data_IF_974455223401
#
_entry.id   IF_974455223401
#
_cell.length_a   1.000
_cell.length_b   1.000
_cell.length_c   1.000
_cell.angle_alpha   90.00
_cell.angle_beta   90.00
_cell.angle_gamma   90.00
#
_symmetry.space_group_name_H-M   'P 1'
#
loop_
_entity.id
_entity.type
_entity.pdbx_description
1 polymer ?
#
# COMPACT_ATOMS: atom_id res chain seq x y z
N UNK A 1 -25.55 -13.71 18.11
CA UNK A 1 -25.91 -14.06 17.19
C UNK A 1 -26.56 -13.66 15.97
N UNK A 2 -26.18 -13.15 14.60
CA UNK A 2 -27.19 -12.19 13.66
C UNK A 2 -28.30 -12.97 13.10
N UNK A 3 -28.58 -13.99 13.27
CA UNK A 3 -29.53 -14.72 12.50
C UNK A 3 -29.52 -15.86 11.76
N UNK A 4 -30.42 -16.36 11.11
CA UNK A 4 -29.94 -17.51 10.12
C UNK A 4 -30.58 -16.38 8.60
N UNK A 5 -29.72 -17.08 7.59
CA UNK A 5 -29.91 -16.03 6.44
C UNK A 5 -31.28 -16.34 5.94
N UNK A 6 -32.10 -16.98 6.38
CA UNK A 6 -33.66 -17.14 6.56
C UNK A 6 -34.62 -16.26 6.63
N UNK A 7 -35.77 -16.64 6.38
CA UNK A 7 -36.76 -15.71 6.33
C UNK A 7 -37.28 -15.53 7.77
N UNK A 8 -37.67 -14.37 7.73
CA UNK A 8 -37.92 -13.62 8.89
C UNK A 8 -38.61 -14.62 10.10
N UNK A 9 -38.72 -14.51 11.13
CA UNK A 9 -38.33 -13.32 12.04
C UNK A 9 -36.55 -13.47 12.46
N UNK A 10 -36.27 -14.31 11.80
CA UNK A 10 -34.47 -15.24 12.16
C UNK A 10 -33.32 -14.13 11.58
N UNK A 11 -33.38 -12.84 11.02
CA UNK A 11 -32.48 -12.79 10.38
C UNK A 11 -32.41 -10.83 11.13
N UNK A 12 -31.44 -10.38 11.09
CA UNK A 12 -30.65 -9.30 11.46
C UNK A 12 -29.81 -8.32 10.09
N UNK A 13 -30.37 -8.87 8.81
CA UNK A 13 -30.09 -8.56 7.59
C UNK A 13 -28.08 -8.52 7.53
N UNK A 14 -27.79 -7.31 7.66
CA UNK A 14 -25.86 -7.31 7.44
C UNK A 14 -25.62 -7.57 9.03
N UNK A 15 -26.33 -7.35 9.48
CA UNK A 15 -25.05 -7.76 10.74
C UNK A 15 -24.88 -9.48 10.88
N UNK A 16 -25.23 -10.79 10.31
CA UNK A 16 -24.81 -11.66 9.74
C UNK A 16 -23.39 -11.48 9.04
N UNK A 17 -22.76 -12.37 9.66
CA UNK A 17 -20.90 -12.42 8.51
C UNK A 17 -20.22 -11.34 8.61
N UNK A 18 -20.36 -10.59 9.80
CA UNK A 18 -19.82 -9.16 9.64
C UNK A 18 -18.57 -9.10 10.66
N UNK A 19 -17.98 -10.20 10.99
CA UNK A 19 -16.70 -10.74 11.17
C UNK A 19 -15.63 -10.50 10.53
N UNK A 20 -14.49 -10.58 10.77
CA UNK A 20 -13.06 -10.42 10.17
C UNK A 20 -12.82 -11.48 9.09
N UNK A 21 -13.21 -12.86 9.21
CA UNK A 21 -13.37 -14.19 8.58
C UNK A 21 -14.63 -14.25 8.26
N UNK A 22 -15.17 -14.53 7.26
CA UNK A 22 -16.82 -14.93 6.70
C UNK A 22 -16.98 -16.68 7.27
N UNK A 23 -18.05 -17.08 7.71
CA UNK A 23 -18.16 -18.09 8.10
C UNK A 23 -18.01 -19.13 7.12
N UNK A 24 -17.33 -19.27 5.83
CA UNK A 24 -16.95 -19.87 4.59
C UNK A 24 -15.80 -19.70 4.63
N UNK A 25 -14.98 -18.91 5.64
CA UNK A 25 -13.76 -19.09 6.20
C UNK A 25 -12.79 -18.07 5.10
N UNK A 26 -13.50 -17.38 4.36
CA UNK A 26 -13.56 -16.07 2.86
C UNK A 26 -12.89 -14.76 4.02
N UNK A 27 -11.99 -14.44 3.72
CA UNK A 27 -11.49 -13.29 4.47
C UNK A 27 -12.06 -12.02 3.99
N UNK A 28 -12.29 -11.50 5.31
CA UNK A 28 -13.24 -9.92 4.66
C UNK A 28 -11.78 -8.84 4.31
N UNK A 29 -12.45 -7.72 3.66
CA UNK A 29 -11.11 -6.72 3.00
C UNK A 29 -10.43 -6.19 4.51
N UNK A 30 -11.25 -6.07 5.80
CA UNK A 30 -10.58 -5.38 6.51
C UNK A 30 -9.41 -6.68 7.57
N UNK A 31 -9.73 -7.89 6.87
CA UNK A 31 -8.74 -8.71 7.64
C UNK A 31 -7.17 -8.45 7.43
N UNK A 32 -6.98 -7.98 5.92
CA UNK A 32 -5.77 -7.66 5.55
C UNK A 32 -5.03 -6.19 6.05
N UNK A 33 -5.73 -5.60 6.59
CA UNK A 33 -5.52 -4.40 7.66
C UNK A 33 -5.44 -4.82 9.07
N UNK A 34 -5.37 -5.32 9.76
CA UNK A 34 -5.85 -6.28 10.77
C UNK A 34 -4.06 -7.17 11.09
N UNK A 35 -4.28 -7.85 9.12
CA UNK A 35 -2.65 -8.55 9.67
C UNK A 35 -1.29 -7.63 9.37
N UNK A 36 -1.80 -6.20 8.92
CA UNK A 36 -0.81 -5.56 9.11
C UNK A 36 -0.50 -4.40 10.11
N UNK A 37 -1.33 -4.43 10.93
CA UNK A 37 -1.24 -3.59 12.04
C UNK A 37 -0.92 -4.87 13.42
N UNK A 38 -1.08 -6.06 13.22
CA UNK A 38 -0.53 -7.27 14.16
C UNK A 38 0.52 -8.09 13.76
N UNK A 39 1.50 -7.38 12.62
CA UNK A 39 2.83 -7.76 12.41
C UNK A 39 3.67 -7.66 13.42
N UNK A 40 4.68 -8.18 13.91
CA UNK A 40 6.04 -8.11 14.82
C UNK A 40 6.91 -7.66 13.84
N UNK A 41 7.02 -7.82 12.82
CA UNK A 41 8.26 -7.39 12.14
C UNK A 41 8.13 -6.26 11.07
N UNK A 42 9.17 -5.06 11.67
CA UNK A 42 8.86 -3.41 10.64
C UNK A 42 10.67 -3.20 10.16
N UNK A 43 10.29 -2.52 9.03
CA UNK A 43 10.95 -1.44 8.58
C UNK A 43 11.07 -0.40 8.90
N UNK A 44 12.34 -0.04 9.59
CA UNK A 44 11.97 1.44 9.77
C UNK A 44 13.68 2.47 9.48
N UNK A 45 13.43 3.67 9.06
CA UNK A 45 14.35 4.67 8.65
C UNK A 45 14.70 4.24 7.19
N UNK A 46 14.13 4.26 6.26
CA UNK A 46 14.32 3.25 4.88
C UNK A 46 15.36 5.25 4.11
N UNK A 47 16.75 4.56 3.97
CA UNK A 47 17.45 5.53 2.81
C UNK A 47 17.37 4.56 1.72
N UNK A 48 16.53 4.68 0.98
CA UNK A 48 16.39 4.18 -0.61
C UNK A 48 17.44 4.55 -1.10
N UNK A 49 17.98 5.70 -1.42
CA UNK A 49 19.16 5.77 -2.16
C UNK A 49 20.56 5.01 -1.83
N UNK A 50 20.61 5.04 -0.43
CA UNK A 50 21.94 4.17 0.15
C UNK A 50 21.83 2.90 -0.10
N UNK A 51 20.37 2.25 -0.19
CA UNK A 51 19.87 0.56 0.07
C UNK A 51 20.16 0.57 1.12
N UNK A 52 20.17 1.54 2.52
CA UNK A 52 19.95 1.19 3.78
C UNK A 52 18.56 1.50 4.22
N UNK A 53 18.29 0.20 5.18
CA UNK A 53 17.09 0.37 6.45
C UNK A 53 17.33 -0.32 7.61
N UNK A 54 16.73 0.04 8.56
CA UNK A 54 16.33 -0.76 9.76
C UNK A 54 15.59 -1.57 10.05
N UNK A 55 15.64 -2.87 10.56
CA UNK A 55 15.07 -3.67 10.71
C UNK A 55 14.47 -3.96 12.23
N UNK A 56 13.27 -4.16 12.63
CA UNK A 56 12.93 -3.90 13.93
C UNK A 56 11.88 -5.49 14.28
N UNK A 57 12.25 -5.85 15.17
CA UNK A 57 11.92 -7.09 15.78
C UNK A 57 10.98 -6.67 16.97
N UNK A 58 10.02 -6.76 16.75
CA UNK A 58 8.95 -6.43 17.51
C UNK A 58 8.19 -7.38 19.00
N UNK A 59 8.80 -8.75 18.06
CA UNK A 59 8.71 -9.95 19.18
C UNK A 59 9.40 -10.15 20.65
N UNK A 60 8.78 -10.57 21.67
CA UNK A 60 9.59 -10.53 23.34
C UNK A 60 10.57 -11.33 23.12
N UNK A 61 10.09 -12.65 22.61
CA UNK A 61 10.53 -14.11 23.02
C UNK A 61 11.46 -14.60 21.61
N UNK A 62 11.37 -14.13 20.69
CA UNK A 62 11.43 -15.29 19.31
C UNK A 62 12.71 -14.31 18.28
N UNK A 63 13.48 -14.53 17.47
CA UNK A 63 14.38 -14.55 16.99
C UNK A 63 12.96 -14.06 15.41
N UNK A 64 13.42 -13.40 14.42
CA UNK A 64 13.01 -13.58 12.99
C UNK A 64 14.05 -15.02 12.57
N UNK A 65 14.51 -15.75 12.52
CA UNK A 65 16.11 -16.48 11.69
C UNK A 65 14.79 -17.06 10.69
N UNK A 66 13.46 -17.89 10.61
CA UNK A 66 12.76 -18.28 10.44
C UNK A 66 11.86 -17.41 9.59
N UNK A 67 11.90 -16.16 9.02
CA UNK A 67 11.81 -15.30 8.30
C UNK A 67 12.54 -14.77 6.73
N UNK A 68 12.47 -15.22 5.64
CA UNK A 68 12.84 -14.43 4.23
C UNK A 68 12.42 -13.41 4.37
N UNK A 69 13.60 -12.23 4.26
CA UNK A 69 13.20 -10.95 3.48
C UNK A 69 13.33 -10.79 2.05
N UNK A 70 12.54 -10.60 1.33
CA UNK A 70 12.39 -9.48 0.29
C UNK A 70 12.22 -7.75 -0.15
N UNK A 71 12.77 -7.62 -1.34
CA UNK A 71 11.95 -6.21 -1.57
C UNK A 71 11.76 -6.42 -2.39
N UNK A 72 11.04 -6.49 -3.06
CA UNK A 72 10.19 -5.74 -4.61
C UNK A 72 9.77 -4.35 -5.04
N UNK A 73 10.85 -3.84 -5.73
CA UNK A 73 10.72 -2.52 -7.27
C UNK A 73 9.49 -2.67 -8.00
N UNK A 74 8.59 -1.66 -8.05
CA UNK A 74 7.37 -1.70 -9.04
C UNK A 74 7.81 -0.43 -9.43
N UNK A 75 7.36 0.13 -10.92
CA UNK A 75 6.96 1.44 -11.28
C UNK A 75 5.38 0.87 -12.10
N UNK A 76 4.34 2.08 -11.44
CA UNK A 76 3.16 2.06 -12.22
C UNK A 76 2.46 0.57 -11.58
N UNK A 77 3.17 -0.20 -10.73
CA UNK A 77 2.11 -1.00 -10.46
C UNK A 77 2.77 -2.33 -11.11
N UNK A 78 3.67 -2.02 -12.02
CA UNK A 78 5.04 -3.22 -12.75
C UNK A 78 5.83 -3.58 -12.04
N UNK A 79 6.20 -4.95 -12.01
CA UNK A 79 7.23 -5.38 -10.99
C UNK A 79 8.62 -4.98 -12.13
N UNK A 80 9.75 -4.44 -11.52
CA UNK A 80 10.47 -4.47 -12.16
C UNK A 80 11.81 -5.53 -11.30
N UNK A 81 12.12 -5.49 -9.99
CA UNK A 81 12.83 -6.30 -9.70
C UNK A 81 12.42 -6.88 -8.43
N UNK A 82 13.07 -7.90 -7.88
CA UNK A 82 13.01 -8.36 -6.57
C UNK A 82 14.58 -8.88 -6.02
N UNK A 83 15.08 -8.38 -4.96
CA UNK A 83 16.06 -8.15 -4.33
C UNK A 83 15.81 -9.47 -3.24
N UNK A 84 16.55 -10.59 -2.66
CA UNK A 84 16.82 -11.28 -1.63
C UNK A 84 17.48 -10.46 -0.49
N UNK A 85 17.00 -10.39 0.57
CA UNK A 85 18.03 -9.93 1.61
C UNK A 85 18.42 -10.81 2.66
N UNK A 86 19.90 -11.31 3.13
CA UNK A 86 19.64 -12.69 3.99
C UNK A 86 20.06 -12.17 5.05
N UNK A 87 20.59 -11.11 5.10
CA UNK A 87 21.22 -9.97 6.88
C UNK A 87 20.07 -10.13 7.55
N UNK A 88 19.16 -10.34 7.45
CA UNK A 88 17.64 -10.24 8.65
C UNK A 88 17.88 -11.41 9.68
N UNK A 89 19.05 -12.29 9.69
CA UNK A 89 19.06 -13.63 10.31
C UNK A 89 19.65 -12.73 11.87
N UNK A 90 19.37 -13.21 12.80
CA UNK A 90 20.13 -13.08 14.40
C UNK A 90 19.40 -11.79 14.62
N UNK A 91 18.32 -11.66 14.32
CA UNK A 91 17.61 -9.76 15.18
C UNK A 91 17.44 -10.84 16.10
N UNK A 92 17.70 -10.23 17.53
CA UNK A 92 16.97 -10.64 18.54
C UNK A 92 15.56 -10.15 18.75
N UNK A 93 14.82 -10.15 19.83
CA UNK A 93 13.81 -10.25 20.40
C UNK A 93 13.49 -8.43 20.73
N UNK A 94 13.20 -7.70 20.20
CA UNK A 94 12.30 -6.37 20.65
C UNK A 94 13.88 -5.61 19.91
N UNK A 95 15.12 -6.17 19.53
CA UNK A 95 16.30 -5.33 18.75
C UNK A 95 15.99 -4.70 17.17
N UNK A 96 17.07 -4.10 16.81
CA UNK A 96 17.04 -3.24 15.66
C UNK A 96 18.23 -3.57 14.92
N UNK A 97 18.38 -3.77 13.63
CA UNK A 97 19.50 -4.23 13.20
C UNK A 97 19.43 -3.35 11.87
N UNK A 98 20.51 -2.34 11.83
CA UNK A 98 20.83 -1.73 10.16
C UNK A 98 21.12 -2.69 9.32
N UNK A 99 20.74 -2.81 7.84
CA UNK A 99 21.23 -3.77 6.84
C UNK A 99 21.21 -2.20 5.93
N UNK A 100 22.16 -3.41 4.89
CA UNK A 100 22.43 -2.22 3.54
C UNK A 100 22.45 -3.34 2.96
N UNK A 101 22.04 -3.11 1.70
CA UNK A 101 21.81 -3.83 0.35
C UNK A 101 22.27 -3.31 -0.77
N UNK A 102 23.60 -3.95 -1.37
CA UNK A 102 23.97 -2.91 -2.73
C UNK A 102 22.75 -3.15 -3.84
N UNK A 103 22.39 -4.32 -3.96
CA UNK A 103 21.58 -4.53 -4.67
C UNK A 103 20.15 -4.17 -4.68
N UNK A 104 19.51 -4.20 -3.59
CA UNK A 104 18.66 -2.81 -3.47
C UNK A 104 18.75 -1.58 -3.99
N UNK A 105 19.96 -0.97 -3.61
CA UNK A 105 20.77 -0.10 -4.05
C UNK A 105 20.55 0.55 -5.61
N UNK A 106 20.99 -0.48 -6.57
CA UNK A 106 21.04 -0.81 -8.02
C UNK A 106 19.52 -0.66 -8.10
N UNK A 107 19.20 -1.70 -8.13
CA UNK A 107 17.60 -1.53 -8.14
C UNK A 107 16.67 -0.53 -8.05
N UNK A 108 16.52 0.11 -7.15
CA UNK A 108 16.29 1.72 -7.34
C UNK A 108 16.48 2.67 -8.05
N UNK A 109 18.30 2.72 -8.43
CA UNK A 109 19.07 3.19 -8.51
C UNK A 109 18.24 3.60 -10.30
N UNK A 110 18.45 2.17 -10.67
CA UNK A 110 17.98 1.13 -12.26
C UNK A 110 16.26 1.81 -12.54
N UNK A 111 15.43 1.53 -11.59
CA UNK A 111 14.30 2.08 -11.73
C UNK A 111 14.04 3.79 -12.04
N UNK A 112 14.41 4.31 -10.57
CA UNK A 112 14.22 5.99 -10.60
C UNK A 112 14.82 6.44 -12.15
N UNK A 113 15.84 5.99 -12.95
CA UNK A 113 16.72 6.23 -13.91
C UNK A 113 15.84 5.91 -14.85
N UNK A 114 15.06 5.19 -15.06
CA UNK A 114 14.47 4.21 -16.25
C UNK A 114 12.78 5.01 -16.44
N UNK A 115 12.22 4.96 -15.29
CA UNK A 115 11.18 5.44 -14.55
C UNK A 115 10.49 6.66 -14.06
N UNK A 116 11.43 7.90 -14.28
CA UNK A 116 11.42 9.02 -13.63
C UNK A 116 10.19 10.14 -13.69
N UNK A 117 9.32 9.58 -14.15
CA UNK A 117 7.92 10.29 -13.75
C UNK A 117 6.75 9.10 -13.39
N UNK A 118 7.20 7.85 -13.24
CA UNK A 118 6.32 7.16 -12.75
C UNK A 118 6.51 6.96 -11.32
N UNK A 119 4.82 6.75 -10.75
CA UNK A 119 5.08 5.99 -8.88
C UNK A 119 6.64 5.03 -9.30
N UNK A 120 7.19 5.00 -8.39
CA UNK A 120 8.69 3.81 -7.61
C UNK A 120 8.08 3.63 -6.61
N UNK A 121 7.44 2.47 -6.29
CA UNK A 121 7.18 1.76 -5.10
C UNK A 121 7.84 0.60 -4.95
N UNK A 122 8.31 0.80 -3.18
CA UNK A 122 9.51 -0.59 -2.71
C UNK A 122 8.85 -1.40 -1.64
N UNK A 123 8.41 -2.62 -2.08
CA UNK A 123 7.92 -3.91 -1.09
C UNK A 123 8.75 -4.39 -0.43
N UNK A 124 8.70 -4.20 0.84
CA UNK A 124 9.35 -5.34 1.68
C UNK A 124 8.07 -6.31 2.18
N UNK A 125 8.81 -7.64 1.93
CA UNK A 125 8.05 -9.01 2.56
C UNK A 125 8.77 -9.42 3.00
N UNK A 126 8.36 -10.02 4.42
CA UNK A 126 8.86 -11.10 5.49
C UNK A 126 7.97 -12.69 4.91
N UNK A 127 8.82 -13.46 4.36
CA UNK A 127 8.27 -15.06 4.02
C UNK A 127 8.38 -15.74 4.75
N UNK A 128 7.76 -16.77 5.49
CA UNK A 128 8.15 -17.78 6.32
C UNK A 128 8.86 -18.66 5.31
N UNK A 129 10.35 -19.40 5.65
CA UNK A 129 10.68 -20.52 5.65
C UNK A 129 10.31 -21.51 5.92
N UNK A 130 9.15 -22.13 6.22
CA UNK A 130 8.48 -23.24 6.26
C UNK A 130 9.07 -23.83 7.65
N UNK A 131 9.76 -23.80 8.68
CA UNK A 131 10.33 -24.12 9.95
C UNK A 131 8.85 -23.96 10.95
N UNK A 132 8.17 -22.68 11.03
CA UNK A 132 7.25 -22.53 11.70
C UNK A 132 6.04 -23.86 11.46
N UNK A 133 5.41 -24.69 13.21
CA UNK A 133 4.29 -25.09 12.82
C UNK A 133 3.20 -24.56 12.56
N UNK A 134 2.40 -24.58 11.05
CA UNK A 134 0.85 -24.68 10.97
C UNK A 134 1.05 -23.06 10.30
N UNK A 135 2.37 -22.91 9.57
CA UNK A 135 2.67 -22.01 8.70
C UNK A 135 3.39 -22.56 7.75
N UNK A 136 3.01 -22.15 6.31
CA UNK A 136 3.16 -22.65 5.11
C UNK A 136 4.31 -21.75 4.80
N UNK A 137 5.13 -23.14 3.68
CA UNK A 137 6.67 -21.94 2.89
C UNK A 137 5.88 -21.01 2.33
N UNK A 138 7.33 -19.55 2.08
CA UNK A 138 6.31 -18.62 1.81
C UNK A 138 5.39 -17.64 2.16
N UNK A 139 4.55 -18.26 3.17
CA UNK A 139 3.79 -17.30 3.36
C UNK A 139 3.97 -15.78 4.04
N UNK A 140 3.63 -15.08 3.70
CA UNK A 140 3.60 -13.56 4.19
C UNK A 140 3.65 -13.04 5.68
N UNK A 141 3.80 -12.68 6.38
CA UNK A 141 3.87 -12.49 7.70
C UNK A 141 3.76 -11.10 8.32
N UNK A 142 4.62 -10.78 7.50
CA UNK A 142 4.73 -8.96 7.59
C UNK A 142 5.27 -8.29 6.33
N UNK A 143 4.89 -7.53 6.36
CA UNK A 143 4.91 -6.52 4.85
C UNK A 143 5.16 -5.11 4.87
N UNK A 144 5.76 -4.45 4.28
CA UNK A 144 5.72 -2.99 4.20
C UNK A 144 6.22 -2.78 3.09
N UNK A 145 5.15 -1.19 2.71
CA UNK A 145 5.38 -0.58 1.39
C UNK A 145 5.99 0.73 1.82
N UNK A 146 6.71 1.49 0.92
CA UNK A 146 7.12 2.88 0.87
C UNK A 146 6.78 3.40 -0.55
N UNK A 147 6.85 4.42 -0.87
CA UNK A 147 6.68 5.15 -2.02
C UNK A 147 7.96 5.83 -2.18
N UNK A 148 8.65 5.60 -2.76
CA UNK A 148 9.92 6.27 -3.49
C UNK A 148 10.19 7.67 -4.30
N UNK A 149 9.35 7.68 -5.54
CA UNK A 149 8.87 8.66 -6.30
C UNK A 149 7.23 8.47 -6.73
N UNK A 150 6.96 9.94 -6.71
CA UNK A 150 5.76 10.04 -6.94
C UNK A 150 5.30 9.96 -8.55
N UNK A 151 3.60 9.76 -8.75
CA UNK A 151 3.75 9.74 -10.31
C UNK A 151 3.54 11.66 -10.33
N UNK A 152 4.34 11.81 -11.78
CA UNK A 152 4.31 13.21 -12.15
C UNK A 152 2.85 13.22 -13.32
N UNK A 153 1.92 13.77 -12.91
CA UNK A 153 1.07 14.07 -14.20
C UNK A 153 1.49 14.91 -15.03
N UNK A 154 1.21 14.58 -16.45
CA UNK A 154 1.40 15.82 -17.30
C UNK A 154 0.71 16.69 -17.24
N UNK A 155 0.90 17.99 -16.88
CA UNK A 155 0.34 19.16 -17.38
C UNK A 155 -0.90 19.23 -18.72
N UNK A 156 -1.84 19.31 -18.25
CA UNK A 156 -2.88 19.32 -19.69
C UNK A 156 -2.49 20.23 -20.38
N UNK A 157 -2.15 20.42 -21.67
CA UNK A 157 -1.94 21.20 -22.95
C UNK A 157 -3.33 21.71 -22.95
N UNK A 158 -3.74 23.15 -22.17
CA UNK A 158 -4.71 24.23 -22.47
C UNK A 158 -4.42 24.62 -24.10
N UNK A 159 -5.21 24.12 -25.12
CA UNK A 159 -5.04 24.74 -26.27
C UNK A 159 -5.25 25.98 -26.07
N UNK A 160 -4.21 26.69 -26.36
CA UNK A 160 -4.59 27.95 -26.54
C UNK A 160 -5.45 28.71 -27.51
N UNK A 161 -6.68 29.26 -26.58
CA UNK A 161 -7.96 29.49 -27.26
C UNK A 161 -8.02 30.54 -27.96
N UNK A 162 -7.41 30.50 -29.55
CA UNK A 162 -7.31 31.55 -30.82
C UNK A 162 -8.50 32.55 -30.40
N UNK A 163 -8.21 33.69 -29.71
CA UNK A 163 -8.93 34.90 -29.34
C UNK A 163 -9.83 34.66 -30.69
N UNK A 164 -10.89 34.89 -29.95
CA UNK A 164 -11.68 34.87 -31.63
C UNK A 164 -12.11 36.37 -31.47
N UNK A 165 -12.24 36.77 -33.25
CA UNK A 165 -11.67 38.12 -33.87
C UNK A 165 -12.93 38.51 -32.65
N UNK A 166 -12.42 39.92 -32.00
CA UNK A 166 -13.82 40.67 -31.79
C UNK A 166 -14.37 41.83 -32.50
N UNK A 167 -15.59 40.91 -32.57
CA UNK A 167 -16.68 42.04 -33.52
C UNK A 167 -17.07 42.76 -32.62
N UNK A 168 -16.86 44.00 -32.64
CA UNK A 168 -17.78 45.14 -32.05
C UNK A 168 -19.34 44.74 -31.88
N UNK A 169 -19.75 43.76 -31.28
CA UNK A 169 -21.41 43.53 -31.64
C UNK A 169 -21.87 43.90 -29.99
N UNK A 170 -22.74 44.57 -29.98
CA UNK A 170 -23.55 44.48 -28.35
C UNK A 170 -23.80 43.85 -27.71
N UNK A 171 -23.11 43.65 -26.08
CA UNK A 171 -23.13 43.18 -25.56
C UNK A 171 -24.56 42.71 -24.90
N UNK A 172 -25.37 41.59 -25.39
CA UNK A 172 -26.55 41.36 -24.83
C UNK A 172 -26.33 40.56 -23.17
N UNK A 173 -26.58 41.26 -22.16
CA UNK A 173 -26.97 40.74 -20.84
C UNK A 173 -27.41 39.07 -20.81
N UNK A 174 -26.49 38.33 -20.85
CA UNK A 174 -26.92 36.75 -20.06
C UNK A 174 -27.54 36.77 -19.19
N UNK A 175 -28.90 36.36 -18.76
CA UNK A 175 -29.62 36.55 -17.72
C UNK A 175 -28.92 35.68 -16.46
N UNK A 176 -28.81 35.73 -15.58
CA UNK A 176 -27.56 35.35 -14.52
C UNK A 176 -28.93 34.20 -13.57
N UNK A 177 -29.17 33.34 -13.60
CA UNK A 177 -29.73 32.28 -12.66
C UNK A 177 -29.45 32.17 -11.75
N UNK A 178 -30.36 33.10 -10.67
CA UNK A 178 -30.42 33.22 -8.83
C UNK A 178 -31.01 31.61 -8.39
N UNK A 179 -30.37 30.83 -7.80
CA UNK A 179 -30.98 29.79 -7.40
C UNK A 179 -31.96 30.46 -5.83
N UNK A 180 -32.67 30.53 -6.08
CA UNK A 180 -33.71 30.88 -4.54
C UNK A 180 -33.79 29.88 -3.53
N UNK A 181 -32.74 30.03 -2.54
CA UNK A 181 -32.71 29.53 -1.54
C UNK A 181 -34.67 29.17 -0.82
N UNK A 182 -35.22 27.72 -0.73
CA UNK A 182 -36.41 27.54 -0.35
C UNK A 182 -36.54 27.85 1.02
N UNK A 183 -37.46 28.52 1.03
CA UNK A 183 -38.07 29.09 2.81
C UNK A 183 -38.82 27.88 3.30
N UNK A 184 -38.14 27.83 4.46
CA UNK A 184 -38.71 26.16 4.87
C UNK A 184 -40.09 27.37 6.06
N UNK A 185 -41.34 26.59 5.63
CA UNK A 185 -42.56 26.76 6.86
C UNK A 185 -41.98 25.59 7.78
#
# INVERSE_FOLDING_TARGET
MGGDYGRYPASDYNFNCNGIIAPDRRLNPHAYEIQYYHQNVWIKDLDAVNGAFKVYNENFFKNIDDLNLTATVYANGVKLATVEIPETKGIAPQATKLIKSDELKYAVAEAESKHAKEEIVLNFAFASDGTQPLVDKGQVMARQQFIISDYQFAKPAVPAVAAAPTKKGKVRRQAVWRWRKPTLM
#
